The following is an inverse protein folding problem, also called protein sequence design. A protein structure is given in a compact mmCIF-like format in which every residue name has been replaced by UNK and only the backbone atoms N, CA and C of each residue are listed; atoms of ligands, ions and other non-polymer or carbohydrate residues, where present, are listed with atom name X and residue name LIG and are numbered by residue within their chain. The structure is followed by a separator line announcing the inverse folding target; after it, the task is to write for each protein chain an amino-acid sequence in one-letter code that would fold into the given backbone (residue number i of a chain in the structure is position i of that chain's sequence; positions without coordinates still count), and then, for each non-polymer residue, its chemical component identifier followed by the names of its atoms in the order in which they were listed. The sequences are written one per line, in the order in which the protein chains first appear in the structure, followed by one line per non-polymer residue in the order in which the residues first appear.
data_IF_426466088532
#
_entry.id   IF_426466088532
#
_cell.length_a   1.000
_cell.length_b   1.000
_cell.length_c   1.000
_cell.angle_alpha   90.00
_cell.angle_beta   90.00
_cell.angle_gamma   90.00
#
_symmetry.space_group_name_H-M   'P 1'
#
loop_
_entity.id
_entity.type
_entity.pdbx_description
1 polymer ?
#
# COMPACT_ATOMS: atom_id res chain seq x y z
N UNK A 1 6.69 -11.69 18.81
CA UNK A 1 5.34 -10.91 19.21
C UNK A 1 4.00 -10.46 18.34
N UNK A 2 4.57 -10.47 17.34
CA UNK A 2 3.31 -10.52 16.12
C UNK A 2 2.95 -11.75 15.63
N UNK A 3 3.61 -13.14 15.12
CA UNK A 3 3.35 -14.35 15.77
C UNK A 3 2.40 -14.90 16.68
N UNK A 4 2.92 -14.42 17.88
CA UNK A 4 2.78 -14.78 18.84
C UNK A 4 0.95 -14.64 19.00
N UNK A 5 0.81 -12.97 18.50
CA UNK A 5 -0.58 -12.48 18.57
C UNK A 5 -1.06 -13.31 17.42
N UNK A 6 -0.91 -13.59 16.84
CA UNK A 6 -1.78 -14.11 15.29
C UNK A 6 -2.32 -15.81 16.08
N UNK A 7 -0.79 -16.48 16.74
CA UNK A 7 -1.38 -17.80 17.39
C UNK A 7 -2.66 -17.56 18.24
N UNK A 8 -2.43 -16.91 18.70
CA UNK A 8 -3.64 -16.94 20.11
C UNK A 8 -5.10 -16.43 18.86
N UNK A 9 -5.00 -15.74 18.37
CA UNK A 9 -6.06 -15.23 17.64
C UNK A 9 -6.68 -16.49 16.72
N UNK A 10 -6.03 -17.11 15.97
CA UNK A 10 -6.00 -18.50 15.59
C UNK A 10 -6.65 -19.72 16.68
N UNK A 11 -6.16 -19.81 17.60
CA UNK A 11 -6.63 -20.56 19.24
C UNK A 11 -7.80 -19.97 19.62
N UNK A 12 -8.13 -18.94 19.54
CA UNK A 12 -8.85 -18.10 20.07
C UNK A 12 -10.08 -18.19 19.01
N UNK A 13 -10.16 -18.55 17.51
CA UNK A 13 -11.41 -18.69 16.86
C UNK A 13 -11.64 -20.30 17.03
N UNK A 14 -11.41 -21.48 16.85
CA UNK A 14 -11.01 -22.53 17.40
C UNK A 14 -11.67 -23.00 18.45
N UNK A 15 -11.63 -22.33 19.50
CA UNK A 15 -12.03 -21.99 20.83
C UNK A 15 -13.73 -21.29 20.93
N UNK A 16 -13.76 -20.62 20.09
CA UNK A 16 -15.27 -19.87 19.85
C UNK A 16 -15.78 -21.11 19.42
N UNK A 17 -15.61 -21.88 18.29
CA UNK A 17 -15.99 -22.59 17.38
C UNK A 17 -16.49 -23.93 18.59
N UNK A 18 -15.35 -24.33 19.31
CA UNK A 18 -15.96 -25.26 20.48
C UNK A 18 -17.13 -24.34 21.18
N UNK A 19 -17.21 -23.71 22.17
CA UNK A 19 -18.13 -23.05 22.34
C UNK A 19 -19.83 -23.10 21.83
N UNK A 20 -19.37 -22.92 20.06
CA UNK A 20 -20.82 -23.13 19.67
C UNK A 20 -21.36 -23.89 19.38
N UNK A 21 -20.05 -25.28 19.64
CA UNK A 21 -20.46 -26.51 19.63
C UNK A 21 -21.14 -27.28 21.24
N UNK A 22 -21.02 -26.21 22.01
CA UNK A 22 -21.99 -26.65 23.48
C UNK A 22 -20.38 -27.35 23.83
N UNK A 23 -19.15 -27.35 23.31
CA UNK A 23 -18.18 -28.07 24.13
C UNK A 23 -17.35 -28.01 25.04
N UNK A 24 -17.46 -26.56 25.31
CA UNK A 24 -16.88 -25.55 26.54
C UNK A 24 -17.67 -24.49 26.73
N UNK A 25 -18.20 -24.05 27.96
CA UNK A 25 -18.98 -23.00 28.69
C UNK A 25 -19.19 -21.81 27.86
N UNK A 26 -16.91 -21.14 27.65
CA UNK A 26 -17.00 -20.00 27.47
C UNK A 26 -15.53 -19.84 26.94
N UNK A 27 -14.93 -19.18 25.95
CA UNK A 27 -14.00 -18.52 25.75
C UNK A 27 -12.77 -18.69 26.67
N UNK A 28 -12.12 -18.95 27.44
CA UNK A 28 -11.04 -18.36 28.49
C UNK A 28 -10.05 -16.70 28.14
N UNK A 29 -9.97 -16.63 26.67
CA UNK A 29 -9.41 -15.67 26.11
C UNK A 29 -10.22 -14.29 26.24
N UNK A 30 -11.38 -14.59 26.63
CA UNK A 30 -12.24 -13.37 26.80
C UNK A 30 -12.59 -12.83 28.24
N UNK A 31 -11.94 -13.78 29.32
CA UNK A 31 -12.07 -13.13 30.61
C UNK A 31 -10.45 -12.78 30.62
N UNK A 32 -9.31 -12.45 29.85
CA UNK A 32 -7.95 -11.97 30.42
C UNK A 32 -7.97 -10.10 29.86
N UNK A 33 -7.70 -10.52 31.55
CA UNK A 33 -7.62 -8.54 31.17
C UNK A 33 -6.54 -7.86 30.44
N UNK A 34 -6.58 -6.46 30.39
CA UNK A 34 -5.48 -6.04 29.47
C UNK A 34 -3.92 -6.01 29.79
N UNK A 35 -3.63 -5.94 30.98
CA UNK A 35 -2.32 -6.71 31.06
C UNK A 35 -1.82 -8.12 30.82
N UNK A 36 -2.76 -9.24 30.93
CA UNK A 36 -2.56 -10.23 30.27
C UNK A 36 -2.28 -10.70 28.77
N UNK A 37 -3.06 -9.68 28.01
CA UNK A 37 -3.27 -9.77 26.20
C UNK A 37 -1.82 -9.25 26.08
N UNK A 38 -1.89 -9.89 24.90
CA UNK A 38 -0.01 -9.64 24.00
C UNK A 38 0.12 -8.61 23.28
N UNK A 39 0.43 -7.60 24.08
CA UNK A 39 0.50 -5.98 23.24
C UNK A 39 1.35 -6.55 22.19
N UNK A 40 0.57 -6.08 20.47
CA UNK A 40 1.69 -6.02 19.70
C UNK A 40 2.27 -4.81 19.22
N UNK A 41 3.64 -4.49 19.45
CA UNK A 41 4.33 -3.33 19.22
C UNK A 41 3.59 -2.48 18.23
N UNK A 42 3.61 -1.54 17.87
CA UNK A 42 3.03 -0.66 16.66
C UNK A 42 4.33 -0.86 15.69
N UNK A 43 4.04 -1.32 14.62
CA UNK A 43 5.24 -2.02 13.67
C UNK A 43 5.16 -0.48 12.74
N UNK A 44 6.49 0.20 12.76
CA UNK A 44 7.21 1.84 12.45
C UNK A 44 6.91 1.03 10.93
N UNK A 45 6.44 1.36 9.61
CA UNK A 45 5.93 1.75 8.42
C UNK A 45 6.47 2.58 8.18
N UNK A 46 7.67 2.06 7.30
CA UNK A 46 8.39 2.62 6.11
C UNK A 46 7.88 3.27 5.06
N UNK A 47 7.95 4.24 4.56
CA UNK A 47 7.67 4.79 3.38
C UNK A 47 8.75 6.23 2.40
N UNK A 48 8.92 6.43 1.24
CA UNK A 48 9.70 7.14 1.23
C UNK A 48 8.88 8.53 0.61
N UNK A 49 9.63 9.62 0.97
CA UNK A 49 9.55 10.94 1.26
C UNK A 49 9.33 11.74 -0.78
N UNK A 50 8.59 12.53 -0.71
CA UNK A 50 8.79 13.12 -2.13
C UNK A 50 9.99 13.27 -2.64
N UNK A 51 10.87 14.01 -1.91
CA UNK A 51 12.18 14.29 -2.46
C UNK A 51 13.24 12.81 -2.58
N UNK A 52 12.84 12.01 -1.77
CA UNK A 52 13.19 10.52 -1.50
C UNK A 52 13.03 9.98 -3.14
N UNK A 53 11.58 10.12 -3.07
CA UNK A 53 11.62 9.27 -4.50
C UNK A 53 12.19 9.81 -6.18
N UNK A 54 12.50 11.26 -5.43
CA UNK A 54 13.28 12.04 -6.69
C UNK A 54 14.91 11.61 -6.98
N UNK A 55 15.22 11.12 -5.44
CA UNK A 55 16.85 10.89 -5.52
C UNK A 55 16.58 9.26 -5.88
N UNK A 56 15.35 8.83 -5.69
CA UNK A 56 15.33 7.44 -6.45
C UNK A 56 15.79 7.19 -8.16
N UNK A 57 14.74 7.71 -8.12
CA UNK A 57 14.54 7.91 -9.42
C UNK A 57 15.46 8.45 -10.19
N UNK A 58 16.67 9.52 -9.84
CA UNK A 58 17.54 9.86 -10.84
C UNK A 58 19.01 9.00 -10.57
N UNK A 59 18.59 7.80 -9.78
CA UNK A 59 20.01 6.85 -9.23
C UNK A 59 19.37 5.63 -10.09
N UNK A 60 20.66 5.07 -10.67
CA UNK A 60 20.43 4.04 -11.50
C UNK A 60 20.04 2.88 -10.98
N UNK A 61 19.06 2.15 -11.41
CA UNK A 61 18.58 0.74 -10.85
C UNK A 61 19.17 -0.69 -11.62
N UNK A 62 19.61 -1.46 -10.90
CA UNK A 62 20.20 -2.86 -11.28
C UNK A 62 18.98 -3.24 -12.40
N UNK A 63 18.01 -3.16 -12.55
CA UNK A 63 16.61 -3.43 -13.10
C UNK A 63 15.53 -2.66 -13.47
N UNK A 64 15.63 -2.28 -14.72
CA UNK A 64 14.57 -1.21 -14.96
C UNK A 64 13.27 -1.47 -15.51
N UNK A 65 13.38 -3.01 -15.50
CA UNK A 65 11.39 -3.59 -14.80
C UNK A 65 11.03 -3.41 -13.60
N UNK A 66 11.80 -3.51 -12.68
CA UNK A 66 12.04 -3.30 -11.52
C UNK A 66 11.54 -2.37 -11.34
N UNK A 67 11.94 -1.14 -11.30
CA UNK A 67 12.23 0.28 -11.18
C UNK A 67 11.09 0.80 -12.05
N UNK A 68 10.63 0.70 -13.41
CA UNK A 68 9.23 1.01 -13.51
C UNK A 68 8.19 0.39 -12.65
N UNK A 69 8.17 -0.82 -12.48
CA UNK A 69 6.82 -1.59 -11.50
C UNK A 69 6.66 -0.77 -10.20
N UNK A 70 8.18 -0.46 -9.28
CA UNK A 70 8.36 0.23 -8.13
C UNK A 70 7.93 1.37 -8.03
N UNK A 71 8.42 2.29 -9.10
CA UNK A 71 7.63 3.60 -9.44
C UNK A 71 6.07 3.65 -9.51
N UNK A 72 5.63 2.94 -10.61
CA UNK A 72 3.95 3.16 -10.80
C UNK A 72 3.29 2.36 -9.33
N UNK A 73 3.82 1.54 -8.94
CA UNK A 73 3.29 1.54 -7.21
C UNK A 73 3.21 2.63 -6.43
N UNK A 74 4.21 3.34 -6.66
CA UNK A 74 4.30 4.29 -5.85
C UNK A 74 2.94 5.58 -5.90
N UNK A 75 2.74 5.59 -7.37
CA UNK A 75 1.82 6.65 -7.98
C UNK A 75 0.60 6.19 -8.13
N UNK A 76 0.37 4.81 -7.88
CA UNK A 76 -1.21 4.31 -7.95
C UNK A 76 -1.41 3.37 -6.69
N UNK A 77 -0.46 2.91 -5.64
CA UNK A 77 -0.84 2.43 -4.93
C UNK A 77 -1.34 0.98 -4.90
N UNK A 78 -0.81 0.39 -6.34
CA UNK A 78 -1.32 -1.04 -6.61
C UNK A 78 -0.60 -2.05 -5.35
N UNK A 79 -0.97 -3.07 -5.17
CA UNK A 79 -0.15 -4.35 -4.65
C UNK A 79 0.74 -4.61 -5.27
N UNK A 80 1.73 -5.43 -5.03
CA UNK A 80 2.94 -6.22 -6.40
C UNK A 80 1.45 -7.61 -6.92
N UNK A 81 0.74 -7.91 -6.35
CA UNK A 81 0.12 -9.06 -6.64
C UNK A 81 -0.62 -8.37 -7.74
N UNK A 82 -1.53 -7.21 -7.40
CA UNK A 82 -2.34 -6.71 -8.28
C UNK A 82 -1.27 -5.97 -9.69
N UNK A 83 -0.14 -5.74 -9.16
CA UNK A 83 0.56 -4.78 -10.55
C UNK A 83 1.11 -6.78 -11.71
N UNK A 84 1.17 -7.36 -10.78
CA UNK A 84 1.98 -8.96 -11.51
C UNK A 84 0.31 -9.02 -12.45
N UNK A 85 -1.00 -8.81 -12.24
CA UNK A 85 -2.59 -9.41 -12.86
C UNK A 85 -2.34 -8.54 -13.53
N UNK A 86 -1.97 -7.17 -13.54
CA UNK A 86 -2.57 -5.95 -14.23
C UNK A 86 -2.24 -6.16 -16.12
N UNK A 87 -3.45 -5.99 -17.11
CA UNK A 87 -3.31 -6.45 -18.20
C UNK A 87 -3.64 -5.08 -18.72
N UNK A 88 -3.29 -5.30 -20.48
CA UNK A 88 -3.32 -4.28 -21.09
C UNK A 88 -4.69 -3.70 -21.36
N UNK A 89 -5.65 -4.69 -21.20
CA UNK A 89 -7.02 -4.42 -21.08
C UNK A 89 -7.60 -3.59 -20.27
N UNK A 90 -7.11 -3.86 -18.99
CA UNK A 90 -7.72 -3.16 -17.43
C UNK A 90 -7.27 -1.91 -17.78
N UNK A 91 -6.15 -1.39 -18.68
CA UNK A 91 -6.30 0.63 -19.00
C UNK A 91 -7.01 0.80 -20.13
N UNK A 92 -6.96 2.02 -19.64
CA UNK A 92 -8.22 3.04 -20.51
C UNK A 92 -7.28 4.01 -20.58
N UNK A 93 -7.96 4.91 -21.50
CA UNK A 93 -7.54 6.36 -21.74
C UNK A 93 -8.99 7.12 -22.29
N UNK A 94 -9.26 8.25 -21.41
CA UNK A 94 -10.35 8.87 -21.56
C UNK A 94 -9.81 10.62 -21.97
N UNK A 95 -9.98 10.99 -23.11
CA UNK A 95 -8.97 12.33 -23.21
C UNK A 95 -7.80 12.41 -22.80
N UNK A 96 -7.61 13.03 -21.72
CA UNK A 96 -6.08 12.77 -21.33
C UNK A 96 -6.09 11.95 -19.79
N UNK A 97 -7.24 11.54 -19.29
CA UNK A 97 -7.63 10.84 -18.42
C UNK A 97 -6.92 9.29 -18.47
N UNK A 98 -5.82 8.94 -17.87
CA UNK A 98 -5.86 7.87 -17.67
C UNK A 98 -6.97 6.66 -16.68
N UNK A 99 -7.21 5.56 -16.84
CA UNK A 99 -7.72 4.64 -15.51
C UNK A 99 -7.27 3.24 -15.58
N UNK A 100 -6.92 2.58 -14.59
CA UNK A 100 -6.64 1.16 -14.39
C UNK A 100 -8.30 0.59 -13.76
N UNK A 101 -8.56 -0.19 -14.28
CA UNK A 101 -9.98 -1.37 -14.38
C UNK A 101 -9.49 -2.38 -13.26
N UNK A 102 -9.32 -2.34 -12.26
CA UNK A 102 -8.28 -3.83 -11.44
C UNK A 102 -9.33 -4.61 -10.51
N UNK A 103 -9.32 -5.93 -10.32
CA UNK A 103 -9.64 -6.85 -9.44
C UNK A 103 -8.79 -6.92 -8.47
N UNK A 104 -8.45 -6.76 -7.01
CA UNK A 104 -7.94 -6.75 -6.44
C UNK A 104 -7.58 -8.11 -5.78
N UNK A 105 -6.69 -8.80 -5.97
CA UNK A 105 -6.25 -10.19 -5.69
C UNK A 105 -6.32 -10.23 -4.32
N UNK A 106 -5.74 -9.88 -3.61
CA UNK A 106 -6.57 -10.39 -2.55
C UNK A 106 -7.59 -10.00 -1.70
N UNK A 107 -8.49 -9.33 -2.02
CA UNK A 107 -10.06 -8.85 -1.78
C UNK A 107 -11.20 -9.19 -2.55
N UNK A 108 -10.09 -9.71 -4.01
CA UNK A 108 -11.03 -9.87 -5.30
C UNK A 108 -12.10 -8.76 -4.70
N UNK A 109 -12.25 -7.57 -4.70
CA UNK A 109 -12.63 -6.18 -4.88
C UNK A 109 -12.50 -5.41 -6.34
N UNK A 110 -13.50 -5.67 -7.18
CA UNK A 110 -13.03 -4.40 -8.38
C UNK A 110 -13.21 -2.75 -8.12
N UNK A 111 -11.92 -2.53 -8.37
CA UNK A 111 -11.51 -1.13 -8.33
C UNK A 111 -11.30 0.05 -9.27
N UNK A 112 -11.87 1.02 -9.77
CA UNK A 112 -11.40 2.06 -10.85
C UNK A 112 -10.45 2.96 -10.27
N UNK A 113 -9.67 2.80 -10.40
CA UNK A 113 -8.12 3.65 -10.20
C UNK A 113 -7.85 4.85 -11.37
N UNK A 114 -7.92 5.88 -11.07
CA UNK A 114 -7.54 7.03 -11.98
C UNK A 114 -5.97 7.00 -12.15
N UNK A 115 -5.03 7.27 -12.94
CA UNK A 115 -3.64 7.39 -13.16
C UNK A 115 -3.23 8.69 -13.25
N UNK A 116 -2.55 9.05 -12.26
CA UNK A 116 -1.60 10.35 -12.36
C UNK A 116 -0.57 10.42 -13.67
N UNK A 117 -0.27 11.65 -14.38
CA UNK A 117 0.50 11.21 -15.58
C UNK A 117 2.12 10.71 -15.05
N UNK A 118 2.16 11.27 -13.39
CA UNK A 118 3.53 10.05 -12.82
C UNK A 118 2.99 8.93 -13.30
N UNK A 119 2.35 7.96 -13.01
CA UNK A 119 1.93 6.87 -13.05
C UNK A 119 2.22 6.37 -14.43
N UNK A 120 1.63 7.26 -15.12
CA UNK A 120 1.36 6.88 -16.63
C UNK A 120 2.95 6.55 -16.87
N UNK A 121 4.01 7.64 -17.20
CA UNK A 121 5.17 7.58 -16.98
C UNK A 121 5.98 6.49 -16.41
N UNK A 122 5.76 5.18 -16.01
CA UNK A 122 6.27 4.93 -15.09
C UNK A 122 5.58 3.28 -15.78
N UNK A 123 4.47 3.16 -16.60
CA UNK A 123 4.04 2.33 -17.37
C UNK A 123 5.28 1.70 -18.52
N UNK A 124 5.64 0.55 -19.17
CA UNK A 124 6.40 0.22 -20.08
C UNK A 124 5.60 0.43 -21.12
N UNK A 125 5.98 0.79 -22.42
CA UNK A 125 5.79 0.65 -23.89
C UNK A 125 4.94 -0.50 -24.39
N UNK A 126 3.53 -0.02 -24.79
CA UNK A 126 2.81 -1.16 -24.78
C UNK A 126 3.26 -2.38 -26.23
N UNK A 127 4.00 -1.76 -27.17
CA UNK A 127 4.33 -1.85 -28.73
C UNK A 127 3.23 -2.52 -29.31
N UNK A 128 3.48 -4.35 -29.57
CA UNK A 128 2.40 -5.49 -30.30
C UNK A 128 1.92 -5.99 -29.10
N UNK A 129 2.19 -5.73 -27.49
CA UNK A 129 1.56 -6.50 -26.66
C UNK A 129 -0.10 -6.70 -27.01
N UNK A 130 -0.60 -7.57 -26.89
CA UNK A 130 -1.91 -7.88 -26.68
C UNK A 130 -2.44 -7.60 -25.33
N UNK A 131 -4.23 -7.07 -25.74
CA UNK A 131 -4.89 -6.81 -24.27
C UNK A 131 -4.90 -8.20 -23.92
N UNK A 132 -4.79 -9.23 -23.16
CA UNK A 132 -4.95 -9.67 -22.50
C UNK A 132 -3.44 -10.31 -21.84
N UNK A 133 -2.46 -9.78 -22.20
CA UNK A 133 -0.73 -9.85 -21.70
C UNK A 133 -0.56 -8.72 -20.81
N UNK A 134 0.53 -9.01 -19.86
CA UNK A 134 0.30 -8.31 -18.70
C UNK A 134 1.23 -7.11 -19.03
N UNK A 135 0.84 -6.14 -18.82
CA UNK A 135 1.65 -4.78 -18.90
C UNK A 135 3.03 -5.08 -17.82
N UNK A 136 3.23 -5.36 -17.12
CA UNK A 136 4.89 -5.86 -16.68
C UNK A 136 5.39 -6.85 -16.68
N UNK A 137 5.01 -7.75 -18.27
CA UNK A 137 5.46 -8.95 -18.17
C UNK A 137 7.23 -9.02 -17.82
N UNK A 138 7.62 -10.28 -17.25
CA UNK A 138 8.75 -10.77 -16.75
C UNK A 138 9.01 -10.47 -15.55
N UNK A 139 8.40 -9.56 -14.88
CA UNK A 139 8.81 -8.86 -13.74
C UNK A 139 9.30 -10.35 -12.71
N UNK A 140 10.87 -10.09 -12.22
CA UNK A 140 10.92 -11.60 -11.11
C UNK A 140 10.11 -11.39 -9.83
N UNK A 141 10.28 -12.61 -9.61
CA UNK A 141 9.68 -13.09 -8.24
C UNK A 141 9.50 -12.27 -6.51
N UNK A 142 8.94 -11.68 -6.21
CA UNK A 142 8.94 -10.72 -4.95
C UNK A 142 10.36 -10.95 -3.99
N UNK A 143 11.02 -11.95 -3.43
CA UNK A 143 12.26 -11.99 -2.80
C UNK A 143 13.49 -11.26 -3.86
N UNK A 144 13.45 -11.57 -4.51
CA UNK A 144 14.38 -10.92 -5.86
C UNK A 144 14.26 -9.49 -6.23
N UNK A 145 13.10 -9.40 -6.51
CA UNK A 145 12.65 -7.59 -6.39
C UNK A 145 13.22 -6.71 -4.81
N UNK A 146 12.95 -7.33 -3.73
CA UNK A 146 13.26 -7.05 -2.80
C UNK A 146 14.85 -6.83 -2.30
N UNK A 147 15.52 -7.85 -2.82
CA UNK A 147 17.07 -7.78 -3.28
C UNK A 147 17.43 -6.46 -4.21
N UNK A 148 16.69 -6.36 -5.57
CA UNK A 148 16.81 -5.18 -6.30
C UNK A 148 16.68 -3.91 -5.43
N UNK A 149 15.46 -3.81 -4.61
CA UNK A 149 15.28 -2.29 -3.99
C UNK A 149 16.44 -2.00 -3.12
N UNK A 150 16.59 -2.93 -2.28
CA UNK A 150 17.44 -3.24 -1.67
C UNK A 150 18.87 -2.19 -1.77
N UNK A 151 19.46 -2.91 -2.75
CA UNK A 151 20.72 -2.34 -3.46
C UNK A 151 20.69 -0.89 -4.01
N UNK A 152 19.50 -0.84 -5.09
CA UNK A 152 19.13 0.52 -5.52
C UNK A 152 18.73 1.98 -4.44
N UNK A 153 18.08 1.48 -3.52
CA UNK A 153 17.91 2.21 -2.18
C UNK A 153 19.07 2.94 -1.38
N UNK A 154 20.13 1.83 -0.89
CA UNK A 154 21.36 1.46 -0.74
C UNK A 154 22.03 2.60 -2.06
N UNK A 155 22.21 2.74 -2.84
CA UNK A 155 23.11 3.37 -3.90
C UNK A 155 22.61 4.74 -3.90
N UNK A 156 20.97 5.15 -3.48
CA UNK A 156 20.74 6.74 -3.44
C UNK A 156 20.96 7.45 -2.22
N UNK A 157 21.23 6.43 -1.28
CA UNK A 157 21.80 7.07 -0.13
C UNK A 157 20.81 7.06 1.17
N UNK A 158 19.63 5.83 0.96
CA UNK A 158 18.43 5.97 1.88
C UNK A 158 18.38 4.46 2.78
N UNK A 159 18.48 4.92 3.89
CA UNK A 159 18.51 4.06 4.63
C UNK A 159 17.65 3.61 5.60
N UNK A 160 16.31 3.95 4.87
CA UNK A 160 15.25 2.95 5.61
C UNK A 160 15.44 1.55 4.73
N UNK A 161 14.18 0.82 5.83
CA UNK A 161 14.33 -0.71 4.73
C UNK A 161 13.36 -0.73 3.99
N UNK A 162 13.16 -0.18 2.83
CA UNK A 162 12.53 -0.32 1.41
C UNK A 162 12.61 -2.01 1.01
N UNK A 163 10.75 -2.77 0.46
CA UNK A 163 10.26 -3.50 0.32
C UNK A 163 9.81 -2.90 -0.66
N UNK A 164 8.88 -4.01 -1.57
CA UNK A 164 7.49 -3.01 -2.80
C UNK A 164 6.66 -3.04 -1.60
N UNK A 165 6.14 -3.70 -1.32
CA UNK A 165 4.86 -3.37 0.23
C UNK A 165 5.02 -1.74 0.28
N UNK A 166 6.52 -0.90 0.35
CA UNK A 166 6.91 0.20 0.99
C UNK A 166 6.36 1.53 0.13
N UNK A 167 6.26 1.06 -1.61
CA UNK A 167 5.39 1.71 -2.47
C UNK A 167 3.72 2.24 -2.13
N UNK A 168 3.28 1.19 -1.59
CA UNK A 168 1.61 1.42 -1.32
C UNK A 168 1.53 2.48 0.35
N UNK A 169 2.63 2.08 0.84
CA UNK A 169 2.76 2.87 2.19
C UNK A 169 3.06 4.63 1.97
N UNK A 170 4.13 4.50 0.73
CA UNK A 170 4.42 5.95 0.08
C UNK A 170 3.58 6.25 -0.63
N UNK A 171 2.53 5.71 -1.21
CA UNK A 171 1.35 6.24 -1.74
C UNK A 171 0.09 7.25 -0.89
N UNK A 172 0.39 6.36 0.17
CA UNK A 172 -1.13 6.58 0.76
C UNK A 172 -0.15 7.46 1.50
N UNK A 173 0.78 7.25 1.89
CA UNK A 173 1.36 9.08 2.92
C UNK A 173 1.38 10.37 1.77
N UNK A 174 1.99 9.97 0.71
CA UNK A 174 1.83 11.07 -0.10
C UNK A 174 0.75 11.90 -0.70
N UNK A 175 -0.13 10.77 -0.82
CA UNK A 175 -1.45 11.49 -0.58
C UNK A 175 -2.12 12.50 0.36
N UNK A 176 -2.07 11.93 1.43
CA UNK A 176 -2.48 12.55 2.34
C UNK A 176 -1.55 13.91 2.83
N UNK A 177 -0.68 13.73 2.35
CA UNK A 177 1.00 15.11 2.64
C UNK A 177 0.34 16.08 1.73
N UNK A 178 0.02 15.58 0.14
CA UNK A 178 -0.69 16.69 -0.54
C UNK A 178 -1.92 16.96 -0.42
N UNK A 179 -2.81 16.68 0.50
CA UNK A 179 -4.10 17.35 0.72
C UNK A 179 -5.12 16.38 0.56
N UNK A 180 -5.34 14.68 -0.10
CA UNK A 180 -6.16 14.10 -0.19
C UNK A 180 -6.49 13.52 1.44
N UNK A 181 -8.04 13.74 1.12
CA UNK A 181 -8.57 13.03 2.59
C UNK A 181 -8.58 11.02 2.68
N UNK A 182 -8.95 11.12 4.17
CA UNK A 182 -8.54 9.61 4.46
C UNK A 182 -9.62 8.84 4.12
N UNK A 183 -10.62 8.97 3.63
CA UNK A 183 -11.92 8.25 2.78
C UNK A 183 -11.41 8.05 1.32
N UNK A 184 -11.10 9.23 0.27
CA UNK A 184 -10.41 8.96 -0.63
C UNK A 184 -9.27 8.36 -1.00
N UNK A 185 -8.59 8.78 -0.29
CA UNK A 185 -7.46 7.80 0.35
C UNK A 185 -7.53 6.48 0.28
N UNK A 186 -8.76 5.89 0.77
CA UNK A 186 -8.63 4.64 1.26
C UNK A 186 -9.56 3.96 0.23
N UNK A 187 -10.19 4.42 -0.29
CA UNK A 187 -10.71 4.04 -1.86
C UNK A 187 -10.00 3.76 -2.68
N UNK A 188 -8.94 4.89 -3.32
CA UNK A 188 -7.96 4.66 -4.16
C UNK A 188 -7.22 3.51 -3.71
N UNK A 189 -6.67 2.85 -2.48
CA UNK A 189 -6.59 2.25 -1.95
C UNK A 189 -6.88 0.68 -2.15
N UNK A 190 -8.45 0.70 -2.23
CA UNK A 190 -9.27 -0.59 -2.27
C UNK A 190 -9.25 -1.10 -1.00
N UNK A 191 -8.98 -0.24 0.45
CA UNK A 191 -9.04 -0.81 1.58
C UNK A 191 -11.21 -0.38 1.92
N UNK A 192 -11.43 -2.32 2.25
CA UNK A 192 -12.53 -2.18 2.41
C UNK A 192 -13.15 -1.51 4.21
N UNK A 193 -12.18 -1.37 4.58
CA UNK A 193 -11.64 -0.40 6.22
C UNK A 193 -11.34 0.54 6.18
N UNK A 194 -11.92 1.99 6.06
CA UNK A 194 -10.94 3.14 6.86
C UNK A 194 -9.88 3.09 7.70
N UNK A 195 -10.51 2.59 8.56
CA UNK A 195 -9.14 2.22 10.34
C UNK A 195 -7.88 1.71 10.02
N UNK A 196 -8.02 1.22 8.05
CA UNK A 196 -6.58 0.26 7.80
C UNK A 196 -6.04 1.79 7.37
N UNK A 197 -6.19 2.39 6.30
CA UNK A 197 -5.98 3.95 6.55
C UNK A 197 -5.14 4.93 7.34
N UNK A 198 -5.70 4.62 8.36
CA UNK A 198 -5.75 5.40 9.71
C UNK A 198 -4.42 5.86 10.22
N UNK A 199 -3.69 4.61 10.05
CA UNK A 199 -2.40 4.44 10.04
C UNK A 199 -1.43 5.60 9.49
N UNK A 200 -1.90 6.06 8.55
CA UNK A 200 -1.03 6.94 8.08
C UNK A 200 -1.54 8.64 8.37
N UNK A 201 -2.65 8.54 8.83
CA UNK A 201 -3.12 9.70 9.14
C UNK A 201 -2.24 10.36 10.26
N UNK A 202 -1.70 9.08 11.23
CA UNK A 202 -0.71 9.87 12.39
C UNK A 202 0.42 10.38 11.69
N UNK A 203 1.14 10.52 10.84
CA UNK A 203 2.34 10.42 10.29
C UNK A 203 2.22 12.03 9.59
N UNK A 204 0.52 12.43 9.52
CA UNK A 204 0.86 13.82 8.78
C UNK A 204 0.45 14.91 9.58
N UNK A 205 0.67 15.07 10.89
CA UNK A 205 0.21 15.30 11.98
C UNK A 205 0.58 17.41 11.35
N UNK A 206 1.43 17.77 10.48
CA UNK A 206 1.14 19.49 10.11
C UNK A 206 -0.29 19.62 9.58
N UNK A 207 -0.97 18.65 9.12
CA UNK A 207 -2.41 18.73 8.15
C UNK A 207 -3.41 19.49 9.62
N UNK A 208 -3.18 18.91 11.08
CA UNK A 208 -3.87 19.33 11.80
C UNK A 208 -3.43 21.29 12.55
N UNK A 209 -2.30 21.60 12.28
CA UNK A 209 -2.16 22.88 12.12
C UNK A 209 -2.57 23.49 11.28
N UNK A 210 -2.49 22.86 9.85
CA UNK A 210 -2.99 23.58 8.51
C UNK A 210 -4.70 23.82 8.65
N UNK A 211 -5.49 22.21 9.44
CA UNK A 211 -7.23 23.18 9.12
C UNK A 211 -7.28 23.41 10.38
N UNK A 212 -6.40 23.61 11.50
CA UNK A 212 -6.70 24.96 12.49
C UNK A 212 -6.72 26.62 11.97
N UNK A 213 -5.71 26.76 11.30
CA UNK A 213 -5.22 27.83 10.68
C UNK A 213 -6.27 28.69 9.40
N UNK A 214 -7.14 27.49 9.44
CA UNK A 214 -8.56 27.53 8.37
C UNK A 214 -9.62 28.14 8.85
N UNK A 215 -9.32 28.64 10.33
CA UNK A 215 -10.09 29.30 9.98
C UNK A 215 -10.11 30.64 10.72
N UNK A 216 -8.50 30.84 10.65
CA UNK A 216 -8.19 32.40 10.78
C UNK A 216 -8.36 32.83 9.51
N UNK A 217 -8.49 32.06 8.32
CA UNK A 217 -8.28 32.87 7.16
C UNK A 217 -9.98 33.20 6.58
N UNK A 218 -10.77 33.04 7.49
CA UNK A 218 -12.43 33.01 7.27
C UNK A 218 -12.41 34.36 8.09
N UNK A 219 -11.94 34.94 8.86
CA UNK A 219 -12.14 35.98 9.76
C UNK A 219 -11.27 37.23 9.49
N UNK A 220 -10.04 36.86 8.66
CA UNK A 220 -9.12 37.90 8.26
C UNK A 220 -9.74 39.07 6.98
#
# INVERSE_FOLDING_TARGET
PKSMSDYVGYFSTALNAAVRADIIPENPFMSLTPTERIKVPESKREFLTVDEIKTLIATECPREDVKRAYLFACYCGLRLSDVYALKWKDLSQDGEQWRASVVMQKTMTPIFLPLSGQAVKWLPERGEAKDDENVFEGLIAEPNINKVLAKWTKAAGITKKITYHTSRHTFATMMLTLGADLYTTSKLLGHSNVKTTQIYAKIVDSKKVEAVNLVDNVFD
#
